data_IF_206886722667
#
_entry.id   IF_206886722667
#
_cell.length_a   1.000
_cell.length_b   1.000
_cell.length_c   1.000
_cell.angle_alpha   90.00
_cell.angle_beta   90.00
_cell.angle_gamma   90.00
#
_symmetry.space_group_name_H-M   'P 1'
#
loop_
_entity.id
_entity.type
_entity.pdbx_description
1 polymer ?
#
# COMPACT_ATOMS: atom_id res chain seq x y z
N UNK A 1 -5.66 -21.07 -73.10
CA UNK A 1 -4.96 -21.40 -72.26
C UNK A 1 -4.06 -20.39 -71.44
N UNK A 2 -4.45 -19.96 -70.45
CA UNK A 2 -3.64 -19.70 -68.97
C UNK A 2 -4.34 -18.75 -68.28
N UNK A 3 -4.89 -19.09 -66.92
CA UNK A 3 -5.17 -18.39 -65.55
C UNK A 3 -6.67 -18.20 -65.59
N UNK A 4 -7.26 -19.18 -65.00
CA UNK A 4 -8.22 -19.42 -63.81
C UNK A 4 -7.80 -20.34 -62.56
N UNK A 5 -6.32 -20.36 -62.16
CA UNK A 5 -6.46 -21.26 -60.91
C UNK A 5 -5.78 -20.22 -59.98
N UNK A 6 -5.40 -19.26 -60.29
CA UNK A 6 -5.08 -17.85 -59.45
C UNK A 6 -6.13 -17.41 -58.62
N UNK A 7 -7.23 -17.87 -58.72
CA UNK A 7 -8.42 -17.15 -57.90
C UNK A 7 -8.99 -18.19 -56.65
N UNK A 8 -8.20 -19.50 -56.72
CA UNK A 8 -9.35 -20.40 -55.00
C UNK A 8 -8.29 -20.90 -53.99
N UNK A 9 -6.86 -19.90 -54.59
CA UNK A 9 -5.83 -20.22 -53.52
C UNK A 9 -5.71 -19.29 -52.15
N UNK A 10 -6.77 -17.73 -52.38
CA UNK A 10 -6.61 -16.27 -51.93
C UNK A 10 -8.28 -17.02 -50.63
N UNK A 11 -9.11 -17.66 -50.84
CA UNK A 11 -10.01 -18.09 -50.14
C UNK A 11 -9.85 -18.50 -49.46
N UNK A 12 -8.89 -19.59 -48.92
CA UNK A 12 -8.68 -20.79 -48.15
C UNK A 12 -7.97 -20.27 -46.70
N UNK A 13 -7.26 -19.07 -47.01
CA UNK A 13 -6.49 -18.41 -45.73
C UNK A 13 -7.22 -17.78 -44.60
N UNK A 14 -8.35 -17.64 -44.38
CA UNK A 14 -9.05 -17.25 -43.35
C UNK A 14 -10.21 -17.95 -42.46
N UNK A 15 -9.71 -19.00 -42.36
CA UNK A 15 -10.45 -20.16 -41.19
C UNK A 15 -9.06 -20.55 -40.69
N UNK A 16 -8.83 -20.02 -39.32
CA UNK A 16 -8.20 -20.29 -37.87
C UNK A 16 -8.31 -19.17 -37.32
N UNK A 17 -9.25 -18.43 -37.05
CA UNK A 17 -9.65 -17.62 -35.69
C UNK A 17 -9.75 -18.36 -35.09
N UNK A 18 -9.05 -19.10 -34.29
CA UNK A 18 -9.87 -19.38 -32.72
C UNK A 18 -9.94 -18.48 -31.86
N UNK A 19 -11.12 -18.28 -31.43
CA UNK A 19 -11.60 -17.64 -30.05
C UNK A 19 -10.80 -18.03 -29.45
N UNK A 20 -9.50 -16.80 -28.80
CA UNK A 20 -9.03 -16.77 -27.65
C UNK A 20 -9.81 -17.32 -26.29
N UNK A 21 -9.87 -18.31 -25.79
CA UNK A 21 -10.40 -18.13 -24.67
C UNK A 21 -9.83 -17.44 -23.73
N UNK A 22 -10.64 -16.35 -23.19
CA UNK A 22 -10.83 -15.20 -22.23
C UNK A 22 -10.40 -16.21 -21.27
N UNK A 23 -8.89 -16.88 -20.97
CA UNK A 23 -8.67 -17.29 -19.60
C UNK A 23 -8.89 -16.05 -18.61
N UNK A 24 -10.24 -16.77 -17.69
CA UNK A 24 -10.39 -15.69 -16.72
C UNK A 24 -9.18 -15.88 -15.70
N UNK A 25 -8.55 -14.90 -15.89
CA UNK A 25 -7.53 -14.47 -15.09
C UNK A 25 -7.37 -14.52 -13.57
N UNK A 26 -7.74 -15.72 -12.70
CA UNK A 26 -7.51 -16.04 -11.46
C UNK A 26 -6.05 -15.72 -11.18
N UNK A 27 -6.02 -14.57 -11.23
CA UNK A 27 -4.47 -13.77 -10.27
C UNK A 27 -4.80 -12.36 -9.87
N UNK A 28 -6.18 -12.17 -9.04
CA UNK A 28 -6.56 -11.29 -8.57
C UNK A 28 -6.15 -11.22 -7.16
N UNK A 29 -5.05 -10.09 -7.41
CA UNK A 29 -4.37 -9.70 -5.80
C UNK A 29 -5.26 -8.19 -6.02
N UNK A 30 -6.78 -8.18 -6.28
CA UNK A 30 -7.31 -7.16 -5.82
C UNK A 30 -8.83 -7.90 -4.62
N UNK A 31 -8.78 -7.24 -4.04
CA UNK A 31 -9.53 -7.25 -2.52
C UNK A 31 -11.10 -7.41 -3.48
N UNK A 32 -11.91 -8.24 -3.29
CA UNK A 32 -13.43 -7.80 -3.89
C UNK A 32 -14.21 -7.37 -3.13
N UNK A 33 -14.32 -5.81 -2.88
CA UNK A 33 -15.74 -4.84 -2.33
C UNK A 33 -16.45 -5.50 -2.85
N UNK A 34 -17.94 -5.50 -2.17
CA UNK A 34 -19.25 -4.79 -2.71
C UNK A 34 -18.87 -3.17 -2.71
N UNK A 35 -19.45 -3.41 -3.73
CA UNK A 35 -20.03 -2.05 -4.38
C UNK A 35 -19.68 -0.61 -3.81
N UNK A 36 -20.81 -0.40 -2.67
CA UNK A 36 -21.07 0.31 -1.01
C UNK A 36 -19.56 0.58 -0.44
N UNK A 37 -19.01 -0.73 -0.12
CA UNK A 37 -17.79 -0.60 0.24
C UNK A 37 -16.26 -0.08 -0.39
N UNK A 38 -16.76 -0.44 -1.78
CA UNK A 38 -15.36 -0.12 -2.32
C UNK A 38 -15.38 1.75 -3.12
N UNK A 39 -16.99 2.05 -2.84
CA UNK A 39 -17.37 3.78 -2.85
C UNK A 39 -16.72 4.09 -1.43
N UNK A 40 -16.37 3.37 -0.23
CA UNK A 40 -15.75 3.88 0.96
C UNK A 40 -14.29 3.98 1.21
N UNK A 41 -14.11 2.86 0.36
CA UNK A 41 -12.38 2.77 0.48
C UNK A 41 -11.66 3.55 -0.65
N UNK A 42 -12.52 4.54 -1.81
CA UNK A 42 -12.32 5.15 -2.25
C UNK A 42 -11.97 6.48 -2.02
N UNK A 43 -13.21 6.97 -1.21
CA UNK A 43 -12.80 8.35 -0.72
C UNK A 43 -12.03 8.46 0.40
N UNK A 44 -11.58 7.08 1.49
CA UNK A 44 -10.60 7.18 2.49
C UNK A 44 -8.93 7.34 1.48
N UNK A 45 -8.84 6.55 0.77
CA UNK A 45 -7.56 6.71 -0.37
C UNK A 45 -7.34 8.63 -1.08
N UNK A 46 -8.44 8.87 -1.13
CA UNK A 46 -8.61 10.48 -1.63
C UNK A 46 -8.09 11.10 -0.38
N UNK A 47 -8.44 11.19 0.70
CA UNK A 47 -8.18 11.26 2.31
C UNK A 47 -6.64 11.45 2.47
N UNK A 48 -6.75 10.23 2.25
CA UNK A 48 -5.15 9.73 2.46
C UNK A 48 -3.89 10.57 1.11
N UNK A 49 -4.20 10.49 0.13
CA UNK A 49 -3.76 11.07 -0.71
C UNK A 49 -3.71 12.98 -0.40
N UNK A 50 -4.67 13.31 0.00
CA UNK A 50 -4.71 14.88 0.49
C UNK A 50 -3.70 15.13 1.70
N UNK A 51 -3.46 14.25 2.88
CA UNK A 51 -2.69 14.06 3.87
C UNK A 51 -1.30 14.55 3.14
N UNK A 52 -1.19 13.09 2.05
CA UNK A 52 0.17 13.02 1.78
C UNK A 52 0.90 14.28 1.05
N UNK A 53 0.16 14.92 0.28
CA UNK A 53 0.26 16.07 -0.51
C UNK A 53 0.72 17.42 0.58
N UNK A 54 0.11 17.23 1.54
CA UNK A 54 0.04 18.29 2.63
C UNK A 54 1.55 18.36 2.72
N UNK A 55 2.30 16.91 3.75
CA UNK A 55 3.51 16.95 4.06
C UNK A 55 4.74 17.57 3.47
N UNK A 56 4.81 17.07 2.73
CA UNK A 56 6.24 17.27 1.86
C UNK A 56 6.45 19.18 1.81
N UNK A 57 5.78 20.18 1.13
CA UNK A 57 5.44 21.53 1.32
C UNK A 57 5.75 21.46 2.65
N UNK A 58 5.29 21.08 3.60
CA UNK A 58 5.18 21.90 5.39
C UNK A 58 6.77 21.26 5.88
N UNK A 59 7.32 20.28 5.51
CA UNK A 59 8.48 19.37 5.60
C UNK A 59 9.64 20.84 5.08
N UNK A 60 9.84 21.04 4.43
CA UNK A 60 10.79 22.28 3.58
C UNK A 60 10.76 23.48 3.49
N UNK A 61 9.20 23.86 4.46
CA UNK A 61 9.07 25.01 5.21
C UNK A 61 9.05 25.00 6.90
N UNK A 62 9.44 24.11 7.30
CA UNK A 62 9.04 23.79 8.84
C UNK A 62 7.97 23.61 9.16
N UNK A 63 6.49 23.53 8.61
CA UNK A 63 5.59 24.17 9.33
C UNK A 63 5.02 22.92 9.90
N UNK A 64 5.59 23.08 10.97
CA UNK A 64 4.83 22.03 12.34
C UNK A 64 3.74 21.93 12.68
N UNK A 65 2.76 22.50 12.63
CA UNK A 65 1.47 22.38 13.06
C UNK A 65 0.99 21.87 11.38
N UNK A 66 1.42 22.11 10.59
CA UNK A 66 0.64 21.37 9.34
C UNK A 66 1.21 19.96 9.15
N UNK A 67 2.34 19.48 9.26
CA UNK A 67 3.07 18.32 9.73
C UNK A 67 2.12 17.54 10.84
N UNK A 68 1.51 17.83 12.11
CA UNK A 68 1.41 17.37 13.03
C UNK A 68 -0.48 17.09 12.96
N UNK A 69 -1.02 18.11 12.12
CA UNK A 69 -2.18 18.21 11.57
C UNK A 69 -2.45 16.94 10.32
N UNK A 70 -1.36 16.78 9.55
CA UNK A 70 -1.68 15.57 8.42
C UNK A 70 -1.45 14.57 9.28
N UNK A 71 0.07 14.46 9.99
CA UNK A 71 -0.07 12.97 10.65
C UNK A 71 -1.64 12.88 11.11
N UNK A 72 -2.52 13.61 12.49
CA UNK A 72 -3.64 12.99 12.46
C UNK A 72 -4.41 12.84 11.94
N UNK A 73 -4.71 13.41 10.48
CA UNK A 73 -5.82 13.57 9.64
C UNK A 73 -5.20 12.22 8.92
N UNK A 74 -4.67 11.56 8.84
CA UNK A 74 -4.09 10.63 7.86
C UNK A 74 -4.19 9.06 8.78
N UNK A 75 -4.02 9.50 10.32
CA UNK A 75 -4.07 8.43 11.41
C UNK A 75 -5.74 7.96 11.57
N UNK A 76 -6.11 9.28 12.02
CA UNK A 76 -8.02 9.64 11.82
C UNK A 76 -8.41 9.33 10.45
N UNK A 77 -8.03 8.75 9.35
CA UNK A 77 -8.73 8.62 7.80
C UNK A 77 -9.64 7.12 8.83
N UNK A 78 -11.30 7.73 8.81
CA UNK A 78 -11.81 6.60 9.53
C UNK A 78 -13.45 6.79 8.93
N UNK A 79 -13.29 7.13 7.85
CA UNK A 79 -14.71 7.29 6.44
C UNK A 79 -14.98 5.82 6.78
N UNK A 80 -14.12 4.84 6.27
CA UNK A 80 -15.12 3.52 6.61
C UNK A 80 -15.59 3.90 8.11
N UNK A 81 -14.88 3.28 9.10
CA UNK A 81 -15.28 3.26 10.79
C UNK A 81 -16.47 4.44 10.91
N UNK A 82 -16.82 5.52 10.44
CA UNK A 82 -17.69 6.36 10.70
C UNK A 82 -19.08 5.83 9.28
N UNK A 83 -18.88 5.55 8.27
CA UNK A 83 -19.85 5.35 7.38
C UNK A 83 -20.73 3.74 7.60
N UNK A 84 -19.70 2.83 7.82
CA UNK A 84 -20.32 1.23 8.10
C UNK A 84 -20.95 1.21 8.81
N UNK A 85 -22.17 0.34 8.63
CA UNK A 85 -22.95 -0.64 9.64
C UNK A 85 -22.23 -1.65 10.56
N UNK A 86 -22.75 -1.96 11.50
CA UNK A 86 -21.90 -3.08 12.19
C UNK A 86 -21.50 -4.31 11.61
N UNK A 87 -22.62 -5.07 10.88
CA UNK A 87 -22.74 -6.12 10.00
C UNK A 87 -21.43 -5.81 8.88
N UNK A 88 -21.42 -4.86 8.29
CA UNK A 88 -20.44 -4.53 6.83
C UNK A 88 -19.07 -4.50 7.40
N UNK A 89 -19.12 -3.99 8.76
CA UNK A 89 -17.73 -4.18 9.77
C UNK A 89 -17.02 -5.48 9.87
N UNK A 90 -17.89 -6.28 10.66
CA UNK A 90 -17.99 -7.62 10.92
C UNK A 90 -17.44 -8.45 9.25
N UNK A 91 -18.67 -7.90 8.60
CA UNK A 91 -17.84 -8.67 7.40
C UNK A 91 -16.81 -8.46 6.82
N UNK A 92 -16.37 -7.27 6.33
CA UNK A 92 -15.05 -6.02 5.81
C UNK A 92 -14.24 -7.44 6.90
N UNK A 93 -13.85 -7.43 8.09
CA UNK A 93 -12.96 -7.77 9.22
C UNK A 93 -12.38 -9.09 8.66
N UNK A 94 -13.61 -10.07 8.51
CA UNK A 94 -13.31 -11.31 8.17
C UNK A 94 -13.08 -12.00 6.69
N UNK A 95 -13.13 -10.33 6.13
CA UNK A 95 -13.16 -10.94 4.95
C UNK A 95 -11.28 -10.46 4.03
N UNK A 96 -10.90 -9.25 4.57
CA UNK A 96 -9.70 -8.23 4.36
C UNK A 96 -8.90 -9.83 5.01
N UNK A 97 -7.37 -9.78 4.34
CA UNK A 97 -6.74 -10.59 4.19
C UNK A 97 -5.61 -10.49 5.35
N UNK A 98 -4.96 -11.20 6.09
CA UNK A 98 -4.17 -10.75 7.39
C UNK A 98 -2.74 -9.58 6.72
N UNK A 99 -2.57 -9.93 5.65
CA UNK A 99 -1.45 -9.07 5.18
C UNK A 99 -2.01 -7.12 5.19
N UNK A 100 -3.11 -7.56 4.43
CA UNK A 100 -3.97 -5.88 4.47
C UNK A 100 -4.11 -5.41 5.59
N UNK A 101 -4.68 -5.82 6.78
CA UNK A 101 -4.72 -5.65 8.19
C UNK A 101 -2.86 -5.12 8.66
N UNK A 102 -1.87 -5.62 8.62
CA UNK A 102 -0.93 -5.22 8.92
C UNK A 102 -0.17 -4.61 8.15
N UNK A 103 -0.68 -4.07 6.95
CA UNK A 103 0.19 -2.93 5.94
C UNK A 103 -1.27 -1.49 6.97
N UNK A 104 -2.26 -1.72 6.95
CA UNK A 104 -3.36 -0.65 7.39
C UNK A 104 -2.10 -0.35 8.88
N UNK A 105 -2.45 -1.18 9.61
CA UNK A 105 -2.06 -0.66 10.94
C UNK A 105 -0.89 -0.42 11.27
N UNK A 106 0.03 -0.80 10.42
CA UNK A 106 1.82 0.15 10.08
C UNK A 106 1.07 1.47 9.49
N UNK A 107 0.73 1.26 8.32
CA UNK A 107 0.64 3.45 7.97
C UNK A 107 -0.27 3.75 9.20
N UNK A 108 -1.51 3.54 10.01
CA UNK A 108 -1.49 4.61 11.26
C UNK A 108 -1.15 4.63 11.71
N UNK A 109 -0.22 3.48 12.03
CA UNK A 109 1.24 3.61 13.22
C UNK A 109 1.88 4.95 13.32
N UNK A 110 2.58 4.57 11.76
CA UNK A 110 3.46 5.77 11.22
C UNK A 110 3.02 6.88 10.93
N UNK A 111 1.71 7.40 10.82
CA UNK A 111 1.31 8.20 10.77
C UNK A 111 0.60 8.94 12.37
N UNK A 112 0.37 8.01 13.26
CA UNK A 112 0.44 8.53 14.59
C UNK A 112 1.84 9.25 14.50
N UNK A 113 3.39 8.70 14.16
CA UNK A 113 4.42 8.74 15.18
C UNK A 113 5.27 10.18 14.30
N UNK A 114 4.25 9.84 12.85
CA UNK A 114 4.52 11.54 12.21
C UNK A 114 4.33 12.88 12.70
N UNK A 115 3.54 12.22 13.30
CA UNK A 115 2.77 13.61 14.44
C UNK A 115 2.95 13.77 15.31
N UNK A 116 3.33 12.93 16.44
CA UNK A 116 4.33 13.25 17.54
C UNK A 116 5.75 13.86 17.48
N UNK A 117 6.24 13.09 16.26
CA UNK A 117 7.13 13.87 16.01
C UNK A 117 7.74 15.56 15.42
N UNK A 118 6.24 16.07 14.92
CA UNK A 118 6.05 17.00 14.46
C UNK A 118 5.75 17.79 15.98
N UNK A 119 4.73 17.43 16.57
CA UNK A 119 4.93 18.04 17.65
C UNK A 119 6.32 18.13 18.90
N UNK A 120 7.05 17.75 18.55
CA UNK A 120 8.54 16.98 19.31
C UNK A 120 9.51 17.93 18.03
N UNK A 121 9.12 18.88 17.27
CA UNK A 121 10.40 19.39 15.85
C UNK A 121 11.16 18.65 15.98
N UNK A 122 10.80 17.21 15.54
CA UNK A 122 12.05 16.20 15.02
C UNK A 122 11.82 15.83 14.29
N UNK A 123 12.69 16.83 12.96
CA UNK A 123 12.54 16.44 11.10
C UNK A 123 12.59 15.05 10.91
N UNK A 124 14.15 15.18 11.38
CA UNK A 124 14.32 12.88 11.35
C UNK A 124 13.27 12.62 11.55
N UNK A 125 12.85 12.30 12.76
CA UNK A 125 11.58 11.62 13.06
C UNK A 125 10.44 11.80 11.82
N UNK A 126 9.86 13.08 11.51
CA UNK A 126 9.14 13.06 10.52
C UNK A 126 9.13 12.69 8.96
N UNK A 127 10.94 12.84 8.83
CA UNK A 127 10.90 12.34 7.78
C UNK A 127 11.24 10.65 7.45
N UNK A 128 11.55 10.12 8.34
CA UNK A 128 11.16 8.63 8.86
C UNK A 128 10.56 8.12 8.64
N UNK A 129 9.25 8.83 9.28
CA UNK A 129 8.20 8.19 9.17
C UNK A 129 6.79 8.53 8.28
N UNK A 130 7.35 9.51 7.65
CA UNK A 130 6.62 9.71 6.14
C UNK A 130 7.44 8.52 5.20
N UNK A 131 8.60 8.10 4.87
CA UNK A 131 9.03 7.15 4.17
C UNK A 131 8.41 5.91 4.64
N UNK A 132 7.72 6.14 6.05
CA UNK A 132 7.09 4.34 6.41
C UNK A 132 5.78 4.33 5.52
N UNK A 133 5.10 5.51 5.68
CA UNK A 133 3.71 5.62 4.88
C UNK A 133 3.49 5.62 3.73
N UNK A 134 4.68 5.93 3.23
CA UNK A 134 4.89 6.20 1.37
C UNK A 134 5.32 5.05 1.04
N UNK A 135 5.96 4.12 2.34
CA UNK A 135 6.34 2.53 1.92
C UNK A 135 5.49 1.51 2.00
N UNK A 136 4.77 1.80 3.14
CA UNK A 136 2.76 1.42 3.25
C UNK A 136 2.21 1.09 2.01
N UNK A 137 1.71 2.52 1.70
CA UNK A 137 1.10 2.76 0.03
C UNK A 137 1.58 2.21 -0.79
N UNK A 138 2.98 1.83 -1.42
CA UNK A 138 2.97 0.76 -2.21
C UNK A 138 3.10 -0.30 -1.69
N UNK A 139 3.09 -0.87 -0.60
CA UNK A 139 3.21 -2.31 -0.63
C UNK A 139 1.75 -2.85 -0.57
N UNK A 140 1.02 -1.91 0.15
CA UNK A 140 -0.69 -2.33 0.25
C UNK A 140 -1.09 -1.90 -1.52
N UNK A 141 -0.85 -0.83 -2.42
CA UNK A 141 -1.01 -1.48 -3.55
C UNK A 141 -0.23 -2.07 -4.57
N UNK A 142 0.65 -2.63 -4.64
CA UNK A 142 1.25 -3.39 -4.87
C UNK A 142 0.78 -5.30 -5.11
N UNK A 143 -0.06 -5.17 -3.51
CA UNK A 143 -0.53 -6.54 -3.08
C UNK A 143 -1.87 -6.81 -3.84
N UNK A 144 -2.84 -5.52 -3.13
CA UNK A 144 -4.53 -5.58 -3.27
C UNK A 144 -4.80 -4.49 -4.03
N UNK A 145 -4.28 -3.90 -4.86
CA UNK A 145 -4.75 -3.16 -6.25
C UNK A 145 -4.02 -2.99 -7.13
N UNK A 146 -3.53 -4.32 -7.73
CA UNK A 146 -3.04 -4.44 -8.75
C UNK A 146 -3.75 -4.40 -10.14
N UNK A 147 -5.08 -4.45 -9.95
CA UNK A 147 -5.95 -4.15 -11.17
C UNK A 147 -5.80 -2.57 -11.42
N UNK A 148 -5.53 -1.39 -10.20
CA UNK A 148 -5.66 -0.49 -10.61
C UNK A 148 -4.32 0.25 -10.63
N UNK A 149 -3.36 -0.16 -10.42
CA UNK A 149 -2.02 0.36 -9.92
C UNK A 149 -1.05 -1.39 -10.91
N UNK A 150 -1.25 -1.29 -12.27
CA UNK A 150 -0.54 -2.31 -12.68
C UNK A 150 1.35 -2.46 -12.48
N UNK A 151 1.59 -1.08 -13.14
CA UNK A 151 2.71 -1.36 -12.81
C UNK A 151 3.72 -1.28 -11.55
N UNK A 152 2.64 -1.18 -10.34
CA UNK A 152 3.12 -2.13 -8.90
C UNK A 152 3.07 -3.44 -9.18
N UNK A 153 2.56 -4.36 -10.01
CA UNK A 153 2.37 -5.92 -9.56
C UNK A 153 3.79 -6.36 -10.65
N UNK A 154 4.63 -5.78 -10.94
CA UNK A 154 5.65 -6.19 -11.57
C UNK A 154 6.92 -5.85 -10.98
N UNK A 155 6.80 -5.20 -10.10
CA UNK A 155 7.68 -4.00 -9.34
C UNK A 155 8.30 -5.34 -8.07
N UNK A 156 9.74 -5.66 -8.28
CA UNK A 156 10.33 -6.07 -7.59
C UNK A 156 9.90 -5.55 -5.89
N UNK A 157 9.51 -6.52 -4.90
CA UNK A 157 9.26 -6.01 -3.74
C UNK A 157 10.91 -5.01 -2.74
N UNK A 158 10.47 -3.74 -2.50
CA UNK A 158 11.86 -3.24 -2.18
C UNK A 158 11.86 -3.77 -0.15
N UNK A 159 11.42 -4.82 0.00
CA UNK A 159 11.34 -5.13 1.53
C UNK A 159 12.67 -5.91 0.84
N UNK A 160 13.10 -6.70 -0.01
CA UNK A 160 14.17 -7.57 0.25
C UNK A 160 15.19 -6.53 -0.11
N UNK A 161 15.59 -5.43 -0.46
CA UNK A 161 16.80 -4.55 -0.80
C UNK A 161 16.69 -3.98 0.95
N UNK A 162 15.75 -3.25 1.34
CA UNK A 162 15.87 -2.66 2.62
C UNK A 162 16.19 -3.37 3.76
N UNK A 163 15.81 -4.29 4.13
CA UNK A 163 16.05 -5.59 4.89
C UNK A 163 17.11 -6.09 4.51
N UNK A 164 17.61 -6.19 3.65
CA UNK A 164 18.83 -6.88 3.31
C UNK A 164 20.34 -6.05 3.99
N UNK A 165 19.77 -4.70 3.42
CA UNK A 165 21.21 -3.64 4.02
C UNK A 165 20.93 -3.78 5.27
N UNK A 166 19.81 -3.49 6.12
CA UNK A 166 19.52 -3.42 7.74
C UNK A 166 20.32 -4.50 7.86
N UNK A 167 20.01 -5.87 7.80
CA UNK A 167 20.43 -7.21 8.20
C UNK A 167 22.37 -6.95 8.09
N UNK A 168 22.81 -6.55 6.74
CA UNK A 168 24.26 -6.22 6.79
C UNK A 168 24.72 -5.20 7.32
N UNK A 169 23.90 -4.36 7.90
CA UNK A 169 24.33 -3.19 8.63
C UNK A 169 24.44 -3.57 9.58
N UNK A 170 23.13 -4.60 10.45
CA UNK A 170 22.98 -5.12 11.68
C UNK A 170 24.59 -6.13 11.95
N UNK A 171 25.13 -7.04 10.99
CA UNK A 171 26.20 -7.50 10.93
C UNK A 171 27.29 -6.79 11.11
N UNK A 172 27.36 -6.02 10.65
CA UNK A 172 28.39 -5.01 10.42
C UNK A 172 28.72 -3.91 11.97
N UNK A 173 27.19 -3.69 13.00
CA UNK A 173 27.48 -3.37 13.88
C UNK A 173 27.43 -3.81 14.81
N UNK A 174 27.09 -5.29 14.95
CA UNK A 174 27.21 -6.00 15.95
C UNK A 174 29.16 -6.75 15.79
N UNK A 175 29.23 -6.78 15.04
CA UNK A 175 30.85 -7.34 14.64
C UNK A 175 31.49 -5.91 15.31
N UNK A 176 31.62 -4.55 15.35
CA UNK A 176 31.88 -3.52 15.49
C UNK A 176 31.66 -3.10 17.11
N UNK A 177 30.47 -3.23 17.52
CA UNK A 177 29.71 -2.80 18.73
C UNK A 177 29.93 -3.44 19.95
N UNK A 178 30.00 -4.85 20.15
CA UNK A 178 29.93 -6.04 21.06
C UNK A 178 28.48 -5.42 21.64
N UNK A 179 27.40 -4.66 21.47
CA UNK A 179 26.14 -4.65 22.59
C UNK A 179 25.06 -4.57 21.60
N UNK A 180 24.07 -4.66 22.24
CA UNK A 180 22.62 -5.39 22.14
C UNK A 180 21.77 -3.72 21.37
N UNK A 181 21.04 -3.94 20.15
CA UNK A 181 20.72 -3.07 19.28
C UNK A 181 19.23 -2.81 18.74
N UNK A 182 18.53 -3.43 20.18
CA UNK A 182 16.70 -3.77 20.38
C UNK A 182 16.50 -2.56 19.88
N UNK A 183 17.11 -1.39 20.22
CA UNK A 183 16.49 0.18 19.64
C UNK A 183 16.22 0.65 18.71
N UNK A 184 17.08 -0.11 17.75
CA UNK A 184 17.17 0.58 16.46
C UNK A 184 16.25 0.38 15.11
N UNK A 185 15.57 -0.76 15.66
CA UNK A 185 14.53 -1.70 14.83
C UNK A 185 13.59 -1.90 16.22
N UNK A 186 12.91 -1.18 16.21
CA UNK A 186 11.62 -1.40 17.16
C UNK A 186 10.67 -2.78 17.36
N UNK A 187 10.84 -3.19 18.00
CA UNK A 187 10.32 -4.69 18.13
C UNK A 187 8.35 -4.14 18.03
N UNK A 188 7.69 -4.99 16.95
CA UNK A 188 6.13 -4.40 17.06
C UNK A 188 5.46 -5.23 18.32
N UNK A 189 5.83 -4.52 19.29
CA UNK A 189 4.99 -4.55 20.56
C UNK A 189 3.84 -3.45 20.44
N UNK A 190 2.96 -3.94 20.16
CA UNK A 190 1.19 -3.34 20.79
C UNK A 190 0.19 -4.10 19.82
N UNK A 191 -0.37 -4.93 20.30
CA UNK A 191 -1.48 -6.05 19.83
C UNK A 191 -2.52 -5.47 19.97
N UNK A 192 -2.81 -4.24 20.80
CA UNK A 192 -4.41 -4.08 21.17
C UNK A 192 -4.79 -2.81 19.99
N UNK A 193 -3.98 -2.32 19.35
CA UNK A 193 -4.41 -1.00 18.14
C UNK A 193 -5.47 -2.17 17.20
N UNK A 194 -5.14 -3.50 17.04
CA UNK A 194 -6.60 -3.79 15.97
C UNK A 194 -7.95 -3.22 16.47
N UNK A 195 -8.15 -3.14 17.90
CA UNK A 195 -9.59 -2.54 17.97
C UNK A 195 -9.77 -1.17 18.04
N UNK A 196 -8.91 -0.45 17.62
CA UNK A 196 -9.33 0.48 17.61
C UNK A 196 -9.73 1.21 16.33
N UNK A 197 -8.89 0.80 15.20
CA UNK A 197 -9.21 0.62 13.43
C UNK A 197 -10.81 0.41 12.69
N UNK A 198 -11.34 -0.55 13.63
CA UNK A 198 -12.39 -0.76 13.08
C UNK A 198 -13.82 -1.05 14.45
#
# INVERSE_FOLDING_TARGET
MKNKITLIGILLLFIFSTPGIAADNQRSGDIPFPKEVRELIIQEMQALQQGMREIIPAIVSGNWSQLEKAGRQMRDSYIMKQKLTQEQKTALHATLPKTFKEVDKNFHRSAELLSKAAEQQDMEMVIFHYSKITAACVNCHSQHARHRFPALATTRQVTTAIMSECSSMRRLAVAMAGGDISDICGEPDDDNLIEEVY
#
